data_IF_498895966881
#
_entry.id   IF_498895966881
#
_cell.length_a   1.000
_cell.length_b   1.000
_cell.length_c   1.000
_cell.angle_alpha   90.00
_cell.angle_beta   90.00
_cell.angle_gamma   90.00
#
_symmetry.space_group_name_H-M   'P 1'
#
loop_
_entity.id
_entity.type
_entity.pdbx_description
1 polymer ?
#
# COMPACT_ATOMS: atom_id res chain seq x y z
N UNK A 1 -13.61 -0.49 2.33
CA UNK A 1 -13.47 -1.66 2.43
C UNK A 1 -12.98 -1.76 4.30
N UNK A 2 -13.56 -2.97 4.48
CA UNK A 2 -13.63 -3.29 6.51
C UNK A 2 -12.35 -4.54 6.15
N UNK A 3 -11.23 -4.05 7.02
CA UNK A 3 -10.69 -5.59 7.41
C UNK A 3 -10.69 -6.39 7.61
N UNK A 4 -10.06 -7.68 7.03
CA UNK A 4 -10.32 -9.05 7.47
C UNK A 4 -11.98 -9.19 7.62
N UNK A 5 -12.82 -8.82 6.87
CA UNK A 5 -14.34 -9.17 7.69
C UNK A 5 -14.94 -10.56 7.24
N UNK A 6 -15.31 -11.08 8.83
CA UNK A 6 -16.03 -12.67 8.79
C UNK A 6 -14.36 -13.25 9.31
N UNK A 7 -13.31 -12.86 9.75
CA UNK A 7 -12.75 -13.75 10.38
C UNK A 7 -12.89 -13.27 12.11
N UNK A 8 -13.17 -14.19 12.61
CA UNK A 8 -13.23 -13.86 14.12
C UNK A 8 -11.42 -13.93 14.97
N UNK A 9 -11.10 -13.10 15.90
CA UNK A 9 -9.99 -13.07 16.26
C UNK A 9 -8.86 -13.88 16.59
N UNK A 10 -9.38 -15.46 17.17
CA UNK A 10 -8.71 -16.47 17.17
C UNK A 10 -8.26 -16.78 15.58
N UNK A 11 -9.02 -16.90 14.69
CA UNK A 11 -8.70 -17.40 13.57
C UNK A 11 -7.49 -15.67 12.74
N UNK A 12 -8.02 -14.95 13.04
CA UNK A 12 -6.91 -13.69 12.57
C UNK A 12 -5.71 -13.71 13.20
N UNK A 13 -5.14 -14.28 14.26
CA UNK A 13 -3.98 -14.67 14.93
C UNK A 13 -3.13 -15.50 13.95
N UNK A 14 -4.06 -17.12 13.75
CA UNK A 14 -3.50 -17.79 13.10
C UNK A 14 -3.40 -17.74 11.59
N UNK A 15 -3.94 -16.48 10.72
CA UNK A 15 -4.03 -16.34 9.67
C UNK A 15 -2.48 -15.31 9.33
N UNK A 16 -2.52 -14.19 10.43
CA UNK A 16 -1.12 -13.80 10.11
C UNK A 16 -0.16 -14.32 10.87
N UNK A 17 0.09 -14.85 11.49
CA UNK A 17 1.06 -16.37 11.57
C UNK A 17 1.81 -17.01 10.45
N UNK A 18 0.77 -17.01 9.46
CA UNK A 18 0.38 -18.07 8.17
C UNK A 18 1.27 -17.24 7.10
N UNK A 19 1.46 -15.91 7.65
CA UNK A 19 2.19 -14.63 6.41
C UNK A 19 1.11 -14.05 5.21
N UNK A 20 -0.13 -14.60 5.81
CA UNK A 20 -1.54 -13.99 4.74
C UNK A 20 -1.20 -12.83 4.99
N UNK A 21 -1.59 -11.80 4.14
CA UNK A 21 -2.41 -10.31 4.14
C UNK A 21 -3.30 -10.55 3.62
N UNK A 22 -4.13 -8.86 4.10
CA UNK A 22 -5.56 -8.38 2.74
C UNK A 22 -4.49 -7.97 1.46
N UNK A 23 -5.42 -9.15 0.43
CA UNK A 23 -5.12 -8.64 -0.80
C UNK A 23 -4.90 -6.98 -1.19
N UNK A 24 -4.21 -6.70 -2.59
CA UNK A 24 -4.35 -5.36 -2.96
C UNK A 24 -6.15 -4.70 -2.99
N UNK A 25 -6.61 -3.74 -2.27
CA UNK A 25 -7.54 -2.69 -2.69
C UNK A 25 -7.20 -2.72 -4.00
N UNK A 26 -8.32 -2.31 -4.99
CA UNK A 26 -8.86 -2.14 -6.11
C UNK A 26 -8.32 -0.50 -6.35
N UNK A 27 -8.63 0.44 -5.49
CA UNK A 27 -8.13 1.78 -5.69
C UNK A 27 -6.33 1.84 -4.97
N UNK A 28 -5.73 1.10 -5.15
CA UNK A 28 -4.89 1.11 -4.36
C UNK A 28 -3.43 0.66 -5.45
N UNK A 29 -2.70 1.44 -5.77
CA UNK A 29 -1.60 1.46 -6.92
C UNK A 29 -0.74 0.41 -6.16
N UNK A 30 -0.06 -0.55 -7.48
CA UNK A 30 0.79 -1.51 -7.07
C UNK A 30 1.72 -1.30 -5.94
N UNK A 31 2.88 0.18 -6.15
CA UNK A 31 4.04 0.68 -5.40
C UNK A 31 2.95 1.33 -3.78
N UNK A 32 2.03 1.50 -3.86
CA UNK A 32 1.38 1.80 -2.27
C UNK A 32 0.86 0.27 -1.73
N UNK A 33 0.63 -0.77 -2.18
CA UNK A 33 0.19 -1.90 -1.52
C UNK A 33 1.42 -2.45 -1.17
N UNK A 34 2.96 -2.20 -2.15
CA UNK A 34 4.26 -2.48 -1.65
C UNK A 34 4.71 -1.90 0.09
N UNK A 35 4.16 -0.97 -0.42
CA UNK A 35 4.41 -0.09 1.60
C UNK A 35 3.66 -0.67 2.11
N UNK A 36 2.48 -0.91 2.11
CA UNK A 36 1.33 -1.50 2.74
C UNK A 36 1.74 -3.50 3.50
N UNK A 37 2.50 -3.72 2.15
CA UNK A 37 2.77 -5.36 2.72
C UNK A 37 4.79 -5.65 3.39
N UNK A 38 4.99 -4.09 3.58
CA UNK A 38 6.75 -3.78 3.76
C UNK A 38 6.11 -3.45 5.37
N UNK A 39 5.09 -2.78 5.47
CA UNK A 39 4.69 -2.54 7.20
C UNK A 39 3.98 -3.70 7.83
N UNK A 40 4.14 -4.83 6.93
CA UNK A 40 3.45 -5.80 7.45
C UNK A 40 3.73 -6.82 7.78
N UNK A 41 5.29 -6.74 7.96
CA UNK A 41 6.60 -7.69 7.99
C UNK A 41 6.03 -8.18 9.37
N UNK A 42 6.70 -9.65 9.32
CA UNK A 42 6.35 -10.64 10.65
C UNK A 42 7.47 -9.70 11.38
N UNK A 43 8.92 -9.93 11.20
CA UNK A 43 9.56 -9.27 11.60
C UNK A 43 9.56 -7.62 11.94
N UNK A 44 9.72 -7.04 13.04
CA UNK A 44 9.43 -5.56 13.50
C UNK A 44 10.55 -4.57 12.93
N UNK A 45 11.89 -5.66 12.89
CA UNK A 45 12.93 -4.85 12.11
C UNK A 45 13.19 -4.63 11.02
N UNK A 46 12.45 -5.27 10.07
CA UNK A 46 12.40 -5.27 8.61
C UNK A 46 11.08 -4.38 8.35
N UNK A 47 10.26 -3.90 9.36
CA UNK A 47 9.36 -2.52 8.96
C UNK A 47 9.60 -1.60 8.52
N UNK A 48 9.20 -1.06 7.77
CA UNK A 48 9.95 0.38 7.13
C UNK A 48 9.32 1.69 8.06
N UNK A 49 10.63 2.44 8.38
CA UNK A 49 10.09 3.71 9.62
C UNK A 49 9.07 4.83 9.19
N UNK A 50 8.47 5.46 9.54
CA UNK A 50 7.51 6.48 9.57
C UNK A 50 8.43 7.57 8.26
N UNK A 51 9.49 7.91 8.77
CA UNK A 51 10.27 8.52 7.48
C UNK A 51 10.25 8.21 6.09
N UNK A 52 11.13 6.87 5.90
CA UNK A 52 10.94 6.01 5.17
C UNK A 52 9.46 5.54 3.99
N UNK A 53 8.71 5.29 5.02
CA UNK A 53 6.81 5.62 4.33
C UNK A 53 6.86 7.06 3.81
N UNK A 54 6.58 7.92 4.15
CA UNK A 54 6.55 8.98 3.93
C UNK A 54 7.55 9.83 2.40
N UNK A 55 8.82 9.34 2.46
CA UNK A 55 9.52 9.47 1.27
C UNK A 55 9.09 8.90 0.39
N UNK A 56 8.45 7.48 0.64
CA UNK A 56 7.78 6.78 -0.84
C UNK A 56 6.67 7.05 -1.35
N UNK A 57 5.54 7.90 -0.06
CA UNK A 57 4.46 7.99 -0.80
C UNK A 57 4.94 9.56 -1.54
N UNK A 58 5.73 10.07 -0.74
CA UNK A 58 5.76 11.38 -1.87
C UNK A 58 6.33 11.48 -3.42
N UNK A 59 7.07 10.25 -3.66
CA UNK A 59 7.63 9.72 -4.87
C UNK A 59 6.26 9.18 -5.63
N UNK A 60 5.38 8.24 -5.02
CA UNK A 60 4.02 8.31 -5.68
C UNK A 60 2.81 9.20 -6.10
N UNK A 61 3.58 10.40 -5.50
CA UNK A 61 2.52 11.34 -5.62
C UNK A 61 2.99 12.39 -6.45
N UNK A 62 4.39 12.46 -6.39
CA UNK A 62 4.60 13.51 -7.54
C UNK A 62 4.64 13.05 -9.31
N UNK A 63 4.72 11.04 -9.10
CA UNK A 63 4.40 10.70 -10.47
C UNK A 63 3.21 10.70 -10.30
N UNK A 64 2.54 10.40 -9.93
CA UNK A 64 1.16 10.95 -10.21
C UNK A 64 0.80 12.18 -11.08
N UNK A 65 0.84 12.95 -10.44
CA UNK A 65 0.58 14.48 -10.24
C UNK A 65 1.44 15.32 -11.59
N UNK A 66 2.93 14.25 -12.02
CA UNK A 66 3.12 14.40 -13.48
C UNK A 66 2.72 14.05 -14.48
N UNK A 67 1.77 12.52 -14.15
CA UNK A 67 1.23 11.92 -15.02
C UNK A 67 0.13 12.89 -15.36
N UNK A 68 -0.68 13.39 -14.58
CA UNK A 68 -2.06 13.89 -14.96
C UNK A 68 -1.79 15.30 -15.83
N UNK A 69 -0.50 16.35 -15.23
CA UNK A 69 -0.43 17.80 -16.06
C UNK A 69 0.36 17.39 -17.30
N UNK A 70 0.90 16.15 -17.77
CA UNK A 70 1.04 15.89 -19.02
C UNK A 70 -0.37 15.25 -19.95
N UNK A 71 -1.80 15.19 -19.55
CA UNK A 71 -2.81 14.64 -20.22
C UNK A 71 -3.32 15.75 -20.35
N UNK A 72 -3.28 16.61 -19.29
CA UNK A 72 -4.40 18.40 -19.80
C UNK A 72 -3.30 18.81 -21.07
N UNK A 73 -1.70 18.58 -20.93
CA UNK A 73 -1.23 19.69 -22.41
C UNK A 73 -1.51 18.89 -23.76
N UNK A 74 -2.46 17.64 -24.31
CA UNK A 74 -2.91 16.76 -24.56
C UNK A 74 -3.90 17.16 -25.71
N UNK A 75 -4.57 17.96 -24.88
CA UNK A 75 -6.25 18.64 -25.78
C UNK A 75 -5.99 19.58 -27.26
N UNK A 76 -4.83 20.08 -27.05
CA UNK A 76 -4.59 20.87 -28.08
C UNK A 76 -3.57 20.47 -29.01
N UNK A 77 -4.00 19.74 -30.12
CA UNK A 77 -3.72 19.21 -31.03
C UNK A 77 -4.48 18.64 -32.16
#
# INVERSE_FOLDING_TARGET
QVPYLGFIVEELVGHLKAGNRLSRPEAADEKIYEIMLDCWKEDPEERPTFEAITSRLHVILEDATKSYNYVESKEDE
#
